data_IF_828665619788
#
_entry.id   IF_828665619788
#
_cell.length_a   1.000
_cell.length_b   1.000
_cell.length_c   1.000
_cell.angle_alpha   90.00
_cell.angle_beta   90.00
_cell.angle_gamma   90.00
#
_symmetry.space_group_name_H-M   'P 1'
#
loop_
_entity.id
_entity.type
_entity.pdbx_description
1 polymer ?
#
# COMPACT_ATOMS: atom_id res chain seq x y z
N UNK A 1 -28.07 -13.05 -8.03
CA UNK A 1 -26.38 -13.61 -7.02
C UNK A 1 -27.34 -14.05 -5.70
N UNK A 2 -28.00 -14.73 -5.46
CA UNK A 2 -28.94 -15.04 -4.65
C UNK A 2 -28.58 -16.34 -3.25
N UNK A 3 -28.15 -15.51 -2.47
CA UNK A 3 -27.61 -16.21 -1.00
C UNK A 3 -26.10 -15.94 -0.95
N UNK A 4 -25.57 -15.19 -2.34
CA UNK A 4 -24.26 -14.39 -1.89
C UNK A 4 -24.12 -13.51 -0.77
N UNK A 5 -23.30 -13.88 -0.62
CA UNK A 5 -23.09 -12.46 1.03
C UNK A 5 -22.49 -11.19 0.19
N UNK A 6 -22.75 -10.64 0.75
CA UNK A 6 -22.46 -8.67 0.72
C UNK A 6 -21.98 -8.20 1.91
N UNK A 7 -21.06 -8.32 2.95
CA UNK A 7 -20.93 -7.60 4.00
C UNK A 7 -20.81 -5.85 3.69
N UNK A 8 -20.78 -5.43 2.90
CA UNK A 8 -20.77 -4.41 2.78
C UNK A 8 -21.41 -3.97 1.06
N UNK A 9 -22.60 -2.58 1.02
CA UNK A 9 -23.12 -2.50 -0.23
C UNK A 9 -22.45 -1.48 -0.64
N UNK A 10 -22.38 -2.16 -2.16
CA UNK A 10 -21.74 -1.61 -3.19
C UNK A 10 -22.38 -0.54 -4.24
N UNK A 11 -21.93 0.03 -5.52
CA UNK A 11 -22.92 0.11 -6.34
C UNK A 11 -24.04 -0.32 -6.84
N UNK A 12 -25.00 0.54 -6.80
CA UNK A 12 -26.25 0.30 -7.30
C UNK A 12 -26.49 -0.29 -9.03
N UNK A 13 -27.53 -0.43 -9.33
CA UNK A 13 -27.71 -1.12 -10.99
C UNK A 13 -27.61 0.70 -12.19
N UNK A 14 -28.28 1.66 -11.61
CA UNK A 14 -27.96 3.01 -12.43
C UNK A 14 -26.45 3.12 -12.47
N UNK A 15 -25.84 2.94 -11.63
CA UNK A 15 -24.35 2.85 -11.51
C UNK A 15 -23.26 2.26 -12.33
N UNK A 16 -23.90 1.17 -12.53
CA UNK A 16 -23.13 0.00 -13.47
C UNK A 16 -23.94 0.44 -15.12
N UNK A 17 -24.93 0.70 -15.12
CA UNK A 17 -25.75 0.87 -16.31
C UNK A 17 -24.47 2.13 -16.98
N UNK A 18 -24.58 3.19 -16.16
CA UNK A 18 -23.78 4.58 -16.53
C UNK A 18 -22.36 3.95 -15.88
N UNK A 19 -21.65 3.59 -16.24
CA UNK A 19 -20.31 3.14 -16.04
C UNK A 19 -20.35 1.95 -17.33
N UNK A 20 -21.14 1.24 -17.91
CA UNK A 20 -21.08 0.35 -18.73
C UNK A 20 -21.11 1.09 -20.19
N UNK A 21 -22.43 2.47 -20.27
CA UNK A 21 -22.43 2.94 -21.41
C UNK A 21 -21.43 3.98 -21.71
N UNK A 22 -20.79 4.63 -20.47
CA UNK A 22 -19.25 5.80 -20.63
C UNK A 22 -18.24 4.71 -20.99
N UNK A 23 -17.98 3.15 -21.10
CA UNK A 23 -16.88 2.45 -21.86
C UNK A 23 -17.32 2.12 -23.34
N UNK A 24 -18.44 2.35 -23.50
CA UNK A 24 -18.86 1.91 -24.74
C UNK A 24 -18.70 3.17 -26.06
N UNK A 25 -18.07 3.83 -25.55
CA UNK A 25 -18.22 5.77 -26.13
C UNK A 25 -16.61 5.65 -26.88
N UNK A 26 -15.94 5.07 -26.78
CA UNK A 26 -14.48 4.73 -27.16
C UNK A 26 -14.18 4.66 -28.45
N UNK A 27 -13.69 4.91 -29.59
CA UNK A 27 -13.90 5.10 -31.12
C UNK A 27 -12.05 4.89 -31.04
N UNK A 28 -11.02 3.94 -30.28
CA UNK A 28 -9.60 4.18 -30.13
C UNK A 28 -9.53 2.90 -31.55
N UNK A 29 -8.76 3.30 -32.31
CA UNK A 29 -8.43 1.61 -32.97
C UNK A 29 -7.36 0.95 -32.34
N UNK A 30 -6.96 1.17 -31.40
CA UNK A 30 -5.74 0.06 -30.48
C UNK A 30 -6.64 0.18 -28.74
N UNK A 31 -6.27 -0.98 -28.55
CA UNK A 31 -6.48 -1.35 -26.89
C UNK A 31 -5.77 -0.57 -26.31
N UNK A 32 -6.29 -0.02 -24.93
CA UNK A 32 -5.02 0.58 -24.03
C UNK A 32 -4.38 -0.49 -23.58
N UNK A 33 -3.33 0.55 -23.74
CA UNK A 33 -1.76 -0.26 -22.67
C UNK A 33 -2.15 -1.60 -21.55
N UNK A 34 -2.96 -0.67 -20.94
CA UNK A 34 -3.55 -1.47 -19.27
C UNK A 34 -2.56 -0.90 -18.35
N UNK A 35 -3.05 -1.56 -17.06
CA UNK A 35 -1.51 -1.01 -15.87
C UNK A 35 -2.85 -2.13 -14.56
N UNK A 36 -2.96 -3.24 -15.34
CA UNK A 36 -3.86 -3.51 -14.06
C UNK A 36 -2.85 -4.24 -13.25
N UNK A 37 -1.54 -5.33 -14.43
CA UNK A 37 -0.74 -6.57 -13.26
C UNK A 37 0.32 -5.54 -13.41
N UNK A 38 0.62 -4.48 -13.88
CA UNK A 38 1.84 -4.00 -13.68
C UNK A 38 1.91 -2.28 -14.11
N UNK A 39 2.53 -1.93 -13.00
CA UNK A 39 2.61 -0.09 -12.88
C UNK A 39 3.12 0.31 -14.63
N UNK A 40 2.59 1.31 -14.83
CA UNK A 40 2.78 1.84 -16.23
C UNK A 40 2.73 3.90 -15.91
N UNK A 41 3.64 4.73 -15.69
CA UNK A 41 3.41 6.31 -15.88
C UNK A 41 2.12 6.26 -15.92
N UNK A 42 1.43 6.49 -17.35
CA UNK A 42 0.02 6.65 -17.95
C UNK A 42 -1.30 5.79 -17.18
N UNK A 43 -0.80 4.54 -16.12
CA UNK A 43 -1.82 3.68 -16.09
C UNK A 43 -2.90 3.92 -14.64
N UNK A 44 -3.39 3.22 -13.94
CA UNK A 44 -3.94 2.86 -13.28
C UNK A 44 -2.92 3.22 -12.07
N UNK A 45 -3.48 3.83 -10.77
CA UNK A 45 -2.62 3.86 -9.61
C UNK A 45 -1.89 2.98 -8.96
N UNK A 46 -0.66 2.88 -8.70
CA UNK A 46 -0.29 1.58 -7.54
C UNK A 46 0.41 1.85 -6.34
N UNK A 47 -0.04 0.71 -5.28
CA UNK A 47 0.49 1.16 -4.03
C UNK A 47 2.36 1.13 -4.17
N UNK A 48 2.72 0.60 -4.88
CA UNK A 48 4.11 0.09 -5.37
C UNK A 48 4.35 0.82 -6.85
N UNK A 49 4.94 2.67 -6.45
CA UNK A 49 5.17 2.70 -7.82
C UNK A 49 6.86 3.49 -8.04
N UNK A 50 7.33 3.86 -8.40
CA UNK A 50 8.66 3.99 -8.74
C UNK A 50 9.30 5.44 -7.35
N UNK A 51 7.97 6.21 -7.17
CA UNK A 51 8.29 7.37 -6.45
C UNK A 51 8.34 6.71 -5.15
N UNK A 52 7.15 5.97 -4.67
CA UNK A 52 7.38 5.19 -3.39
C UNK A 52 8.38 4.10 -3.31
N UNK A 53 8.63 3.86 -3.87
CA UNK A 53 10.05 2.97 -3.56
C UNK A 53 11.15 3.75 -3.77
N UNK A 54 11.33 4.78 -4.28
CA UNK A 54 13.05 5.26 -4.46
C UNK A 54 12.58 6.14 -2.77
N UNK A 55 11.90 7.04 -2.47
CA UNK A 55 11.84 7.23 -1.04
C UNK A 55 12.10 6.38 -0.15
N UNK A 56 11.42 5.28 -0.32
CA UNK A 56 11.75 4.03 1.24
C UNK A 56 13.00 3.22 0.84
N UNK A 57 13.72 3.42 -0.35
CA UNK A 57 15.21 2.52 -0.57
C UNK A 57 16.06 4.01 0.09
N UNK A 58 15.68 5.41 -0.02
CA UNK A 58 16.77 6.14 0.21
C UNK A 58 16.60 6.30 1.90
N UNK A 59 15.25 6.54 2.11
CA UNK A 59 15.41 6.52 3.96
C UNK A 59 15.97 5.90 4.34
N UNK A 60 15.66 4.39 3.99
CA UNK A 60 16.49 3.18 4.96
C UNK A 60 18.09 3.14 4.77
N UNK A 61 18.58 3.72 3.50
CA UNK A 61 19.77 3.33 3.36
C UNK A 61 20.61 4.09 3.83
N UNK A 62 20.16 5.42 4.29
CA UNK A 62 20.59 6.96 4.63
C UNK A 62 20.46 6.79 5.84
N UNK A 63 19.83 6.21 6.42
CA UNK A 63 19.17 6.48 7.81
C UNK A 63 18.14 7.64 8.00
N UNK A 64 17.82 8.50 7.07
CA UNK A 64 17.23 9.70 6.79
C UNK A 64 15.35 9.37 7.45
N UNK A 65 15.09 9.43 8.92
CA UNK A 65 13.50 9.70 9.30
C UNK A 65 12.63 10.89 8.34
N UNK A 66 13.22 11.68 7.62
CA UNK A 66 12.58 12.75 7.56
C UNK A 66 12.13 12.13 6.19
N UNK A 67 12.62 12.08 4.77
CA UNK A 67 13.04 11.22 3.87
C UNK A 67 11.79 9.59 4.35
N UNK A 68 12.13 9.16 5.42
CA UNK A 68 10.68 8.15 5.88
C UNK A 68 9.04 8.69 5.76
N UNK A 69 9.44 9.55 6.19
CA UNK A 69 8.33 10.62 5.99
C UNK A 69 7.89 10.75 5.37
N UNK A 70 8.27 11.36 4.07
CA UNK A 70 8.34 12.14 2.74
C UNK A 70 7.44 10.23 1.68
N UNK A 71 8.21 9.83 2.76
CA UNK A 71 7.33 7.91 1.89
C UNK A 71 6.06 7.48 2.53
N UNK A 72 6.08 7.79 3.81
CA UNK A 72 4.51 7.84 4.13
C UNK A 72 3.82 8.88 3.63
N UNK A 73 3.84 10.40 4.10
CA UNK A 73 2.97 10.65 3.33
C UNK A 73 2.27 10.50 2.14
N UNK A 74 3.71 9.97 0.95
CA UNK A 74 2.97 9.92 -0.48
C UNK A 74 2.41 8.83 -0.23
N UNK A 75 2.38 7.83 0.10
CA UNK A 75 1.87 6.29 0.39
C UNK A 75 0.62 6.15 1.21
N UNK A 76 0.14 7.30 1.89
CA UNK A 76 -1.01 7.39 2.67
C UNK A 76 -1.99 8.57 1.84
N UNK A 77 -1.38 9.58 1.24
CA UNK A 77 -2.16 10.88 1.11
C UNK A 77 -3.29 10.79 -0.34
N UNK A 78 -4.82 10.88 -0.30
CA UNK A 78 -5.98 11.20 -0.98
C UNK A 78 -5.49 9.57 -1.41
N UNK A 79 -5.96 8.63 -0.66
CA UNK A 79 -6.07 7.05 -1.14
C UNK A 79 -7.49 6.64 -0.94
N UNK A 80 -7.42 5.61 -1.64
CA UNK A 80 -9.26 5.14 -1.62
C UNK A 80 -8.60 3.67 -2.09
N UNK A 81 -7.73 3.09 -2.43
CA UNK A 81 -7.36 1.73 -3.15
C UNK A 81 -7.30 0.21 -1.98
N UNK A 82 -7.59 0.93 -0.55
CA UNK A 82 -7.89 0.00 0.46
C UNK A 82 -9.07 0.61 1.30
N UNK A 83 -9.47 -0.35 1.82
CA UNK A 83 -10.56 -0.03 2.65
C UNK A 83 -10.37 0.48 4.02
N UNK A 84 -9.15 0.46 4.36
CA UNK A 84 -8.31 1.38 5.26
C UNK A 84 -8.32 2.67 5.16
N UNK A 85 -8.18 3.01 3.74
CA UNK A 85 -8.23 4.41 3.67
C UNK A 85 -9.77 5.31 3.65
N UNK A 86 -10.79 4.44 3.79
CA UNK A 86 -11.94 5.34 4.24
C UNK A 86 -12.04 5.22 5.86
N UNK A 87 -11.07 4.79 6.91
CA UNK A 87 -11.13 4.99 8.10
C UNK A 87 -10.61 6.31 8.60
N UNK A 88 -10.51 6.76 9.31
CA UNK A 88 -10.30 8.00 10.22
C UNK A 88 -9.86 7.96 11.57
N UNK A 89 -8.52 8.36 12.48
CA UNK A 89 -8.05 8.04 13.78
C UNK A 89 -9.45 8.98 14.27
N UNK A 90 -10.01 9.27 15.63
CA UNK A 90 -10.99 9.38 16.18
C UNK A 90 -9.94 10.45 16.87
N UNK A 91 -10.50 11.82 16.95
CA UNK A 91 -9.67 13.04 17.66
C UNK A 91 -9.57 12.37 19.28
N UNK A 92 -8.96 12.82 20.12
CA UNK A 92 -7.89 12.44 21.13
C UNK A 92 -7.19 13.39 22.03
N UNK A 93 -7.02 13.32 23.09
CA UNK A 93 -5.97 13.98 23.74
C UNK A 93 -4.59 13.54 23.39
N UNK A 94 -3.87 14.66 23.04
CA UNK A 94 -2.43 14.69 22.82
C UNK A 94 -1.64 14.26 23.54
N UNK A 95 -0.84 13.09 23.98
CA UNK A 95 0.08 12.99 24.75
C UNK A 95 1.36 13.08 24.51
N UNK A 96 2.18 13.22 25.29
CA UNK A 96 4.33 13.59 25.17
C UNK A 96 4.76 12.04 24.46
N UNK A 97 5.49 12.15 23.08
CA UNK A 97 6.10 10.98 22.31
C UNK A 97 7.01 10.54 23.72
N UNK A 98 7.41 10.72 24.39
CA UNK A 98 8.27 10.46 25.69
C UNK A 98 7.38 9.45 26.57
N UNK A 99 5.71 9.87 26.40
CA UNK A 99 5.33 8.94 27.74
C UNK A 99 4.63 7.23 26.56
N UNK A 100 5.00 7.51 25.05
CA UNK A 100 4.41 6.27 24.10
C UNK A 100 5.31 5.06 24.57
N UNK A 101 4.97 3.57 24.33
CA UNK A 101 5.82 2.88 24.55
C UNK A 101 7.42 2.92 23.49
N UNK A 102 8.49 2.34 24.01
CA UNK A 102 9.81 2.75 23.70
C UNK A 102 9.78 2.09 22.31
N UNK A 103 10.51 1.77 21.23
CA UNK A 103 10.99 1.49 19.95
C UNK A 103 11.53 -0.30 19.95
N UNK A 104 11.66 -0.10 21.17
CA UNK A 104 12.17 -1.47 21.65
C UNK A 104 11.64 -2.28 21.92
N UNK A 105 10.76 -2.19 22.65
CA UNK A 105 8.79 -3.06 22.54
C UNK A 105 8.00 -3.09 21.26
N UNK A 106 8.13 -1.63 20.81
CA UNK A 106 6.77 -2.00 19.38
C UNK A 106 7.42 -2.70 18.67
N UNK A 107 9.19 -2.62 18.00
CA UNK A 107 9.34 -3.57 16.70
C UNK A 107 9.35 -5.32 17.40
N UNK A 108 9.18 -5.51 18.52
CA UNK A 108 8.84 -6.98 18.80
C UNK A 108 7.55 -7.52 18.39
N UNK A 109 6.58 -6.75 17.83
CA UNK A 109 5.25 -6.82 17.56
C UNK A 109 5.37 -7.32 15.93
N UNK A 110 6.80 -6.74 15.36
CA UNK A 110 6.84 -6.57 13.83
C UNK A 110 7.55 -7.99 13.47
N UNK A 111 7.04 -8.61 12.33
CA UNK A 111 7.80 -9.67 12.19
C UNK A 111 7.72 -9.72 10.46
N UNK A 112 8.97 -10.49 10.19
CA UNK A 112 8.89 -10.90 8.50
C UNK A 112 8.46 -11.64 7.96
N UNK A 113 7.75 -11.45 7.00
CA UNK A 113 6.47 -12.57 6.36
C UNK A 113 7.37 -13.80 5.78
N UNK A 114 6.71 -14.75 5.90
CA UNK A 114 7.71 -16.04 5.36
C UNK A 114 7.83 -16.08 4.21
N UNK A 115 9.14 -16.11 3.53
CA UNK A 115 9.43 -15.81 1.97
C UNK A 115 10.40 -17.45 1.82
N UNK A 116 10.12 -18.12 0.71
CA UNK A 116 10.78 -19.67 0.99
C UNK A 116 12.45 -19.32 0.03
N UNK A 117 13.03 -19.80 1.05
CA UNK A 117 14.49 -19.97 0.16
C UNK A 117 14.40 -19.96 -1.31
N UNK A 118 13.41 -20.76 -1.86
CA UNK A 118 13.60 -21.00 -3.09
C UNK A 118 12.80 -19.57 -3.99
N UNK A 119 12.28 -18.44 -3.49
CA UNK A 119 11.56 -17.67 -4.31
C UNK A 119 12.44 -16.15 -4.27
N UNK A 120 13.63 -16.24 -2.80
CA UNK A 120 14.50 -14.88 -2.95
C UNK A 120 15.76 -15.70 -2.67
N UNK A 121 16.55 -14.97 -2.89
CA UNK A 121 18.19 -15.32 -2.89
C UNK A 121 18.31 -15.96 -1.20
N UNK A 122 19.69 -16.57 -1.08
CA UNK A 122 19.79 -17.12 0.70
C UNK A 122 20.28 -15.98 1.13
N UNK A 123 21.17 -14.42 0.42
CA UNK A 123 21.33 -13.33 1.13
C UNK A 123 20.54 -12.73 1.45
N UNK A 124 19.61 -12.66 0.94
CA UNK A 124 18.24 -11.73 1.25
C UNK A 124 17.60 -12.59 2.24
N UNK A 125 17.35 -13.82 2.28
CA UNK A 125 16.90 -14.54 3.70
C UNK A 125 17.68 -14.98 4.77
N UNK A 126 19.08 -14.60 4.55
CA UNK A 126 19.21 -14.36 5.94
C UNK A 126 19.82 -12.99 6.44
N UNK A 127 19.90 -12.36 5.32
CA UNK A 127 19.53 -10.48 5.75
C UNK A 127 18.69 -10.62 6.19
N UNK A 128 17.66 -11.25 6.59
CA UNK A 128 16.02 -10.91 6.82
C UNK A 128 16.36 -11.36 8.52
N UNK A 129 16.78 -12.58 8.90
CA UNK A 129 16.86 -13.46 9.57
C UNK A 129 18.07 -12.62 10.42
N UNK A 130 18.89 -11.80 10.13
CA UNK A 130 19.64 -11.46 11.28
C UNK A 130 19.22 -9.99 11.33
N UNK A 131 18.55 -9.38 10.44
CA UNK A 131 18.14 -7.89 11.13
C UNK A 131 16.72 -8.37 12.17
N UNK A 132 16.27 -9.26 11.81
CA UNK A 132 15.24 -9.76 12.88
C UNK A 132 15.94 -9.96 14.40
N UNK A 133 16.78 -10.50 14.26
CA UNK A 133 17.42 -10.88 15.51
C UNK A 133 18.07 -10.36 16.27
N UNK A 134 18.05 -8.82 15.60
CA UNK A 134 19.17 -8.03 16.02
C UNK A 134 18.93 -7.09 16.50
N UNK A 135 17.02 -7.02 16.48
CA UNK A 135 16.00 -5.96 17.12
C UNK A 135 15.69 -6.07 18.48
#
# INVERSE_FOLDING_TARGET
>A
FTGTQSKLSGISIDQIDAENKARQQSDDNYLASGSTFQWRQQGQHHAFNPESIFLLQHACKENDYAQFKAYSEAVNKNRTDHIRHLLEFKACTPIDIDQVEPVSDIVKRFNTGAMSYGSISAEAHETLAQAMNQL
#
